data_IF_889353778675
#
_entry.id   IF_889353778675
#
_cell.length_a   1.000
_cell.length_b   1.000
_cell.length_c   1.000
_cell.angle_alpha   90.00
_cell.angle_beta   90.00
_cell.angle_gamma   90.00
#
_symmetry.space_group_name_H-M   'P 1'
#
loop_
_entity.id
_entity.type
_entity.pdbx_description
1 polymer ?
#
# COMPACT_ATOMS: atom_id res chain seq x y z
N UNK A 1 25.14 25.96 32.37
CA UNK A 1 24.14 24.85 31.37
C UNK A 1 23.18 25.54 31.27
N UNK A 2 22.55 26.52 30.49
CA UNK A 2 21.23 27.31 30.17
C UNK A 2 20.43 27.00 29.24
N UNK A 3 19.21 25.79 29.82
CA UNK A 3 18.00 26.05 29.26
C UNK A 3 17.79 26.92 28.40
N UNK A 4 17.47 26.62 27.66
CA UNK A 4 16.56 27.84 26.17
C UNK A 4 15.37 27.78 26.25
N UNK A 5 14.85 28.52 26.95
CA UNK A 5 13.04 28.30 27.01
C UNK A 5 12.21 28.27 25.94
N UNK A 6 12.09 27.00 25.20
CA UNK A 6 11.56 27.24 24.04
C UNK A 6 10.07 28.22 23.91
N UNK A 7 10.38 29.24 23.18
CA UNK A 7 9.42 30.56 23.04
C UNK A 7 7.98 29.80 22.56
N UNK A 8 7.05 30.01 23.50
CA UNK A 8 5.50 29.44 22.82
C UNK A 8 5.20 30.36 21.98
N UNK A 9 5.58 31.18 21.61
CA UNK A 9 4.95 32.29 20.26
C UNK A 9 5.82 32.29 18.73
N UNK A 10 6.52 31.17 18.97
CA UNK A 10 6.93 31.01 17.39
C UNK A 10 6.16 29.48 17.38
N UNK A 11 5.07 28.77 17.40
CA UNK A 11 4.49 27.72 16.71
C UNK A 11 3.39 28.47 15.94
N UNK A 12 3.77 28.45 14.72
CA UNK A 12 2.64 29.06 14.07
C UNK A 12 1.16 27.89 14.37
N UNK A 13 0.61 28.65 15.45
CA UNK A 13 -0.81 27.47 15.57
C UNK A 13 -2.16 28.29 14.15
N UNK A 14 -1.39 27.01 12.66
CA UNK A 14 -2.08 27.08 11.85
C UNK A 14 -3.59 26.14 12.63
N UNK A 15 -4.31 26.82 13.00
CA UNK A 15 -6.09 26.46 13.01
C UNK A 15 -6.04 25.67 11.58
N UNK A 16 -5.92 24.55 11.53
CA UNK A 16 -6.39 23.23 10.51
C UNK A 16 -7.56 23.73 10.79
N UNK A 17 -8.86 24.01 10.19
CA UNK A 17 -10.37 24.15 9.95
C UNK A 17 -10.39 22.38 9.65
N UNK A 18 -10.38 21.61 10.90
CA UNK A 18 -10.04 20.15 10.86
C UNK A 18 -10.72 19.39 9.85
N UNK A 19 -10.15 19.72 9.08
CA UNK A 19 -10.58 18.42 7.56
C UNK A 19 -10.60 16.77 8.36
N UNK A 20 -11.95 16.47 8.73
CA UNK A 20 -11.94 15.29 9.69
C UNK A 20 -11.60 14.12 8.34
N UNK A 21 -10.37 13.88 7.78
CA UNK A 21 -9.61 13.18 7.18
C UNK A 21 -9.93 11.50 7.64
N UNK A 22 -9.85 11.42 8.41
CA UNK A 22 -10.29 9.82 8.75
C UNK A 22 -11.94 9.33 8.64
N UNK A 23 -12.95 10.52 8.76
CA UNK A 23 -14.48 10.80 8.87
C UNK A 23 -14.14 10.42 7.08
N UNK A 24 -13.83 11.65 6.15
CA UNK A 24 -13.94 11.64 5.12
C UNK A 24 -13.58 9.75 4.68
N UNK A 25 -12.51 9.31 4.43
CA UNK A 25 -12.16 7.91 4.27
C UNK A 25 -13.39 6.91 5.45
N UNK A 26 -13.35 7.15 5.94
CA UNK A 26 -14.64 6.20 6.75
C UNK A 26 -16.15 6.44 6.17
N UNK A 27 -16.36 7.60 5.44
CA UNK A 27 -17.65 7.67 4.71
C UNK A 27 -17.23 6.93 3.16
N UNK A 28 -16.53 7.53 2.48
CA UNK A 28 -16.46 6.93 1.60
C UNK A 28 -15.70 5.69 1.63
N UNK A 29 -15.27 4.66 2.25
CA UNK A 29 -15.34 3.01 2.28
C UNK A 29 -16.49 2.64 2.69
N UNK A 30 -17.43 3.57 3.35
CA UNK A 30 -18.47 3.07 4.11
C UNK A 30 -19.67 2.58 2.72
N UNK A 31 -19.66 4.00 1.99
CA UNK A 31 -20.81 3.82 1.29
C UNK A 31 -20.28 3.78 -0.53
N UNK A 32 -19.05 3.64 -0.61
CA UNK A 32 -18.90 3.43 -2.37
C UNK A 32 -19.44 1.90 -2.77
N UNK A 33 -19.97 2.63 -3.69
CA UNK A 33 -20.55 1.78 -4.61
C UNK A 33 -19.61 1.57 -6.24
N UNK A 34 -19.92 0.27 -6.67
CA UNK A 34 -18.89 -0.04 -8.14
C UNK A 34 -20.42 0.07 -8.74
N UNK A 35 -21.11 0.27 -8.88
CA UNK A 35 -22.19 0.90 -9.89
C UNK A 35 -22.06 2.13 -10.49
N UNK A 36 -21.58 3.29 -9.07
CA UNK A 36 -21.45 4.40 -9.36
C UNK A 36 -20.51 5.14 -9.94
N UNK A 37 -19.27 4.16 -9.94
CA UNK A 37 -17.85 4.69 -10.78
C UNK A 37 -17.78 4.86 -11.82
N UNK A 38 -16.94 5.57 -12.59
CA UNK A 38 -17.01 5.38 -14.35
C UNK A 38 -16.34 4.34 -14.51
N UNK A 39 -16.97 4.11 -16.14
CA UNK A 39 -16.89 2.57 -16.47
C UNK A 39 -15.18 2.43 -17.01
N UNK A 40 -14.62 3.38 -17.51
CA UNK A 40 -13.02 3.19 -17.18
C UNK A 40 -12.59 2.62 -15.82
N UNK A 41 -12.99 3.42 -15.33
CA UNK A 41 -12.12 2.93 -13.80
C UNK A 41 -12.46 1.50 -13.49
N UNK A 42 -14.00 0.84 -13.73
CA UNK A 42 -14.50 -0.46 -13.53
C UNK A 42 -13.21 -0.96 -14.49
N UNK A 43 -13.15 -0.72 -15.36
CA UNK A 43 -11.80 -1.92 -16.52
C UNK A 43 -10.63 -1.44 -15.82
N UNK A 44 -10.50 -0.61 -15.67
CA UNK A 44 -8.60 -0.48 -14.62
C UNK A 44 -8.52 -1.42 -13.54
N UNK A 45 -9.38 -1.31 -12.65
CA UNK A 45 -9.30 -2.18 -11.15
C UNK A 45 -9.50 -3.60 -12.17
N UNK A 46 -10.33 -3.70 -12.98
CA UNK A 46 -9.75 -5.28 -13.23
C UNK A 46 -8.46 -5.68 -13.74
N UNK A 47 -7.65 -5.06 -14.34
CA UNK A 47 -6.41 -4.99 -14.96
C UNK A 47 -5.41 -4.95 -13.92
N UNK A 48 -5.57 -4.04 -13.10
CA UNK A 48 -4.58 -4.18 -11.70
C UNK A 48 -5.15 -5.57 -10.96
N UNK A 49 -6.07 -5.64 -10.90
CA UNK A 49 -5.95 -7.19 -9.56
C UNK A 49 -5.42 -8.48 -10.98
N UNK A 50 -5.65 -8.34 -12.19
CA UNK A 50 -5.14 -9.54 -13.15
C UNK A 50 -3.72 -8.95 -13.28
N UNK A 51 -2.72 -7.86 -13.27
CA UNK A 51 -1.60 -7.26 -13.04
C UNK A 51 -0.85 -7.72 -11.53
N UNK A 52 -2.00 -8.02 -10.62
CA UNK A 52 -1.40 -7.98 -9.38
C UNK A 52 -1.48 -9.63 -9.29
N UNK A 53 -2.28 -10.37 -9.78
CA UNK A 53 -2.26 -11.93 -9.83
C UNK A 53 -1.03 -12.05 -10.64
N UNK A 54 -0.52 -11.79 -11.72
CA UNK A 54 0.22 -11.99 -12.73
C UNK A 54 1.79 -11.72 -11.69
N UNK A 55 2.36 -10.72 -11.35
CA UNK A 55 3.11 -10.63 -10.44
C UNK A 55 3.57 -11.13 -9.40
N UNK A 56 2.53 -11.61 -8.75
CA UNK A 56 2.81 -12.05 -7.46
C UNK A 56 2.77 -13.64 -7.47
N UNK A 57 2.90 -14.15 -8.98
CA UNK A 57 2.65 -15.86 -9.40
C UNK A 57 4.52 -15.39 -9.88
N UNK A 58 4.38 -14.71 -10.23
CA UNK A 58 5.97 -14.17 -11.29
C UNK A 58 7.46 -14.32 -9.85
N UNK A 59 6.78 -13.75 -8.24
CA UNK A 59 7.22 -13.34 -7.61
C UNK A 59 7.45 -14.63 -6.43
N UNK A 60 7.03 -15.91 -6.65
CA UNK A 60 6.53 -16.52 -5.76
C UNK A 60 7.92 -17.56 -5.79
N UNK A 61 8.84 -17.72 -7.13
CA UNK A 61 10.10 -18.26 -6.96
C UNK A 61 11.54 -17.56 -6.62
N UNK A 62 10.87 -16.17 -5.80
CA UNK A 62 11.96 -15.92 -5.13
C UNK A 62 12.22 -15.84 -3.49
N UNK A 63 13.57 -15.85 -3.03
CA UNK A 63 13.86 -16.33 -2.01
C UNK A 63 13.45 -15.99 -0.89
N UNK A 64 12.94 -14.86 -0.40
CA UNK A 64 11.84 -13.64 0.47
C UNK A 64 10.76 -14.56 0.25
N UNK A 65 10.21 -15.04 -0.63
CA UNK A 65 8.26 -15.40 -0.53
C UNK A 65 9.10 -17.20 0.20
N UNK A 66 9.91 -17.74 -0.34
CA UNK A 66 9.77 -19.10 -0.07
C UNK A 66 10.52 -19.05 1.43
N UNK A 67 10.80 -18.07 2.48
CA UNK A 67 11.43 -17.88 3.47
C UNK A 67 10.58 -17.62 4.16
N UNK A 68 9.58 -16.62 3.78
CA UNK A 68 8.47 -15.78 4.71
C UNK A 68 7.09 -17.08 4.77
N UNK A 69 7.41 -17.84 3.66
CA UNK A 69 5.70 -18.88 3.05
C UNK A 69 6.63 -20.15 4.38
N UNK A 70 7.58 -20.52 4.31
CA UNK A 70 8.18 -21.58 5.10
C UNK A 70 7.92 -20.82 6.72
N UNK A 71 8.60 -19.85 7.47
CA UNK A 71 7.88 -19.27 8.51
C UNK A 71 6.75 -19.60 8.65
N UNK A 72 5.59 -19.18 7.74
CA UNK A 72 4.13 -18.71 8.56
C UNK A 72 3.55 -20.50 7.95
N UNK A 73 4.24 -20.86 7.31
CA UNK A 73 3.60 -22.72 7.35
C UNK A 73 4.14 -23.04 8.82
N UNK A 74 5.35 -23.07 9.36
CA UNK A 74 5.61 -23.58 10.55
C UNK A 74 4.88 -23.12 11.80
N UNK A 75 4.79 -21.76 11.97
CA UNK A 75 3.42 -20.94 12.88
C UNK A 75 2.29 -21.61 12.79
N UNK A 76 1.66 -22.15 11.91
CA UNK A 76 0.53 -23.04 11.82
C UNK A 76 -0.61 -21.97 11.73
N UNK A 77 -1.25 -22.72 11.96
CA UNK A 77 -3.23 -22.00 12.34
C UNK A 77 -4.07 -22.27 11.39
N UNK A 78 -5.12 -21.47 11.52
CA UNK A 78 -6.38 -22.20 11.07
C UNK A 78 -6.18 -21.58 9.35
N UNK A 79 -6.41 -22.63 8.70
CA UNK A 79 -6.12 -22.77 6.70
C UNK A 79 -7.54 -21.91 6.54
N UNK A 80 -6.99 -21.09 6.55
CA UNK A 80 -8.54 -19.51 6.35
C UNK A 80 -8.38 -18.85 4.58
N UNK A 81 -7.10 -18.71 4.34
CA UNK A 81 -7.40 -18.28 2.65
C UNK A 81 -5.74 -18.55 1.96
N UNK A 82 -5.71 -18.69 1.29
CA UNK A 82 -5.12 -19.38 -0.33
C UNK A 82 -3.88 -18.62 -0.31
N UNK A 83 -2.69 -19.29 -0.97
CA UNK A 83 -1.46 -18.43 -0.63
C UNK A 83 -1.49 -18.56 -2.56
N UNK A 84 -1.55 -17.54 -3.42
CA UNK A 84 -1.12 -17.71 -4.82
C UNK A 84 0.00 -18.21 -5.57
N UNK A 85 -0.10 -19.64 -5.89
CA UNK A 85 0.50 -20.24 -6.71
C UNK A 85 1.15 -21.47 -5.79
N UNK A 86 0.11 -21.44 -4.90
CA UNK A 86 0.60 -23.08 -4.20
C UNK A 86 -0.71 -23.51 -3.83
N UNK A 87 -0.83 -24.74 -3.15
CA UNK A 87 -2.26 -25.61 -3.19
C UNK A 87 -2.30 -24.70 -1.30
N UNK A 88 -1.39 -24.43 -0.55
CA UNK A 88 -1.83 -24.17 0.50
C UNK A 88 -2.44 -23.25 0.92
N UNK A 89 -3.06 -23.27 2.20
CA UNK A 89 -3.71 -22.42 2.84
C UNK A 89 -3.40 -21.67 4.53
N UNK A 90 -3.46 -20.79 4.48
CA UNK A 90 -3.01 -20.00 6.05
C UNK A 90 -4.02 -19.40 6.37
N UNK A 91 -3.65 -18.89 7.59
CA UNK A 91 -4.58 -17.68 8.89
C UNK A 91 -4.49 -16.67 7.73
N UNK A 92 -5.23 -15.61 7.82
CA UNK A 92 -5.61 -14.83 7.14
C UNK A 92 -4.56 -13.72 6.66
N UNK A 93 -4.17 -12.73 8.03
CA UNK A 93 -2.98 -12.31 8.34
C UNK A 93 -1.65 -13.18 7.77
N UNK A 94 -1.55 -14.16 7.68
CA UNK A 94 -0.28 -14.50 7.42
C UNK A 94 0.08 -14.97 6.30
N UNK A 95 -1.40 -14.97 5.11
CA UNK A 95 -1.46 -15.44 3.87
C UNK A 95 -1.94 -13.90 3.33
N UNK A 96 -2.08 -12.88 3.62
CA UNK A 96 -2.10 -11.55 3.73
C UNK A 96 -0.61 -10.84 3.42
N UNK A 97 -0.10 -11.01 4.41
CA UNK A 97 1.76 -10.88 4.24
C UNK A 97 2.61 -11.37 3.31
N UNK A 98 2.07 -12.97 2.91
CA UNK A 98 2.85 -13.69 2.06
C UNK A 98 2.87 -13.40 0.74
N UNK A 99 1.39 -13.35 0.27
CA UNK A 99 1.12 -12.85 -0.83
C UNK A 99 1.59 -11.43 -1.63
N UNK A 100 1.52 -10.58 -0.16
CA UNK A 100 2.02 -9.22 -0.55
C UNK A 100 3.66 -8.87 -0.80
N UNK A 101 4.49 -9.89 0.09
CA UNK A 101 5.84 -10.52 -0.58
C UNK A 101 5.86 -10.73 -1.55
N UNK A 102 5.49 -11.79 -2.28
CA UNK A 102 5.42 -12.18 -3.62
C UNK A 102 4.88 -11.12 -4.37
N UNK A 103 3.79 -10.54 -4.04
CA UNK A 103 3.28 -9.59 -5.32
C UNK A 103 4.69 -8.60 -5.32
N UNK A 104 5.55 -8.25 -4.47
CA UNK A 104 6.38 -6.73 -4.26
C UNK A 104 8.10 -7.38 -4.33
N UNK A 105 8.35 -8.60 -4.47
CA UNK A 105 9.48 -9.52 -4.58
C UNK A 105 10.45 -9.01 -5.76
N UNK A 106 10.01 -8.57 -7.05
CA UNK A 106 10.03 -8.47 -8.03
C UNK A 106 10.65 -6.81 -8.17
N UNK A 107 9.78 -6.26 -7.62
CA UNK A 107 9.31 -4.92 -7.91
C UNK A 107 8.98 -4.61 -9.02
N UNK A 108 8.06 -5.60 -9.34
CA UNK A 108 7.43 -5.54 -10.77
C UNK A 108 5.52 -4.92 -10.82
N UNK A 109 5.26 -4.75 -9.46
CA UNK A 109 4.04 -4.32 -9.33
C UNK A 109 3.92 -2.40 -9.46
N UNK A 110 2.56 -2.28 -9.39
CA UNK A 110 1.98 -1.14 -10.09
C UNK A 110 2.67 0.26 -9.72
N UNK A 111 3.14 1.40 -9.56
CA UNK A 111 3.15 2.92 -9.35
C UNK A 111 2.20 3.74 -9.64
N UNK A 112 2.21 4.75 -8.25
CA UNK A 112 1.33 5.87 -8.55
C UNK A 112 2.48 6.83 -8.45
N UNK A 113 3.07 7.63 -9.40
CA UNK A 113 4.16 8.89 -9.16
C UNK A 113 3.43 10.02 -8.29
N UNK A 114 2.27 10.30 -7.98
CA UNK A 114 1.50 11.35 -7.49
C UNK A 114 2.11 10.91 -5.57
N UNK A 115 1.70 9.75 -5.64
CA UNK A 115 2.01 8.89 -3.94
C UNK A 115 3.19 8.47 -3.52
N UNK A 116 3.81 8.11 -4.69
CA UNK A 116 5.57 7.81 -4.86
C UNK A 116 5.40 5.82 -3.78
N UNK A 117 4.38 5.49 -4.23
CA UNK A 117 4.03 4.12 -4.15
C UNK A 117 3.50 2.90 -4.47
N UNK A 118 3.67 1.87 -4.21
CA UNK A 118 2.97 0.65 -5.46
C UNK A 118 2.20 0.30 -4.29
N UNK A 119 0.37 0.15 -4.17
CA UNK A 119 -0.54 0.26 -3.98
C UNK A 119 -1.23 -1.55 -3.56
N UNK A 120 -1.14 -1.96 -5.39
CA UNK A 120 -1.74 -3.31 -5.48
C UNK A 120 -1.83 -4.49 -4.53
N UNK A 121 0.05 -4.50 -4.23
CA UNK A 121 0.60 -5.84 -3.44
C UNK A 121 0.12 -5.87 -2.23
N UNK A 122 0.09 -4.53 -1.66
CA UNK A 122 -0.26 -4.08 0.03
C UNK A 122 -1.93 -4.20 -0.16
N UNK A 123 -2.84 -3.37 -0.83
CA UNK A 123 -4.29 -3.62 -0.50
C UNK A 123 -4.85 -5.04 -1.16
N UNK A 124 -4.24 -5.59 -2.52
CA UNK A 124 -5.16 -6.40 -3.18
C UNK A 124 -5.13 -7.72 -2.45
N UNK A 125 -3.69 -8.00 -1.22
CA UNK A 125 -3.10 -9.10 -0.85
C UNK A 125 -4.13 -9.25 0.30
N UNK A 126 -4.22 -8.37 1.31
CA UNK A 126 -5.37 -8.33 2.49
C UNK A 126 -6.40 -8.20 2.01
N UNK A 127 -7.41 -7.72 0.92
CA UNK A 127 -8.59 -7.95 0.40
C UNK A 127 -9.05 -9.41 -0.01
N UNK A 128 -7.70 -9.72 -0.76
CA UNK A 128 -8.04 -11.28 -0.95
C UNK A 128 -8.55 -12.14 0.00
N UNK A 129 -7.25 -11.71 1.26
CA UNK A 129 -7.05 -13.04 2.38
C UNK A 129 -8.64 -12.87 3.23
N UNK A 130 -8.96 -11.71 3.40
CA UNK A 130 -10.07 -11.49 3.84
C UNK A 130 -11.44 -11.87 3.39
N UNK A 131 -11.31 -11.59 2.34
CA UNK A 131 -12.49 -12.29 1.02
C UNK A 131 -12.63 -13.97 1.32
N UNK A 132 -11.06 -14.36 1.21
CA UNK A 132 -11.49 -15.57 1.06
C UNK A 132 -11.78 -16.27 2.66
N UNK A 133 -11.29 -15.56 3.30
CA UNK A 133 -11.85 -15.90 5.05
C UNK A 133 -13.55 -15.90 5.09
N UNK A 134 -14.12 -15.16 4.69
CA UNK A 134 -14.87 -14.01 5.24
C UNK A 134 -16.36 -14.95 3.83
N UNK A 135 -15.31 -15.71 2.87
CA UNK A 135 -16.46 -16.47 1.44
C UNK A 135 -17.31 -15.13 0.75
N UNK A 136 -16.74 -13.89 0.70
CA UNK A 136 -17.25 -13.07 0.23
C UNK A 136 -17.35 -12.69 -1.34
N UNK A 137 -18.35 -11.98 -1.66
CA UNK A 137 -18.69 -11.67 -3.16
C UNK A 137 -17.79 -11.23 -3.85
N UNK A 138 -17.46 -11.77 -5.22
CA UNK A 138 -16.29 -10.87 -6.17
C UNK A 138 -16.58 -9.62 -6.34
N UNK A 139 -17.94 -9.25 -6.27
CA UNK A 139 -18.28 -7.69 -5.98
C UNK A 139 -17.82 -7.06 -4.95
N UNK A 140 -17.96 -7.54 -3.79
CA UNK A 140 -17.55 -6.93 -2.43
C UNK A 140 -16.06 -6.85 -2.45
N UNK A 141 -15.23 -7.65 -2.85
CA UNK A 141 -13.72 -8.38 -3.44
C UNK A 141 -13.47 -7.21 -3.87
N UNK A 142 -13.59 -6.85 -5.25
CA UNK A 142 -13.48 -5.72 -6.03
C UNK A 142 -14.01 -4.05 -5.01
N UNK A 143 -15.44 -4.02 -4.07
CA UNK A 143 -15.32 -2.73 -3.73
C UNK A 143 -14.22 -2.47 -2.47
N UNK A 144 -13.70 -3.85 -1.82
CA UNK A 144 -12.91 -3.61 -0.63
C UNK A 144 -11.41 -3.05 -1.53
N UNK A 145 -11.31 -3.53 -2.73
CA UNK A 145 -9.90 -3.12 -3.60
C UNK A 145 -9.95 -2.17 -3.88
N UNK A 146 -10.89 -1.29 -4.35
CA UNK A 146 -11.27 0.16 -4.67
C UNK A 146 -10.90 1.14 -3.68
N UNK A 147 -11.36 0.53 -2.53
CA UNK A 147 -11.47 1.60 -1.29
C UNK A 147 -10.36 1.61 -0.97
N UNK A 148 -9.77 0.68 -0.75
CA UNK A 148 -8.23 0.40 -0.11
C UNK A 148 -7.08 1.06 -0.90
N UNK A 149 -7.54 0.95 -2.27
CA UNK A 149 -6.06 1.87 -3.23
C UNK A 149 -6.26 3.35 -3.44
N UNK A 150 -7.64 3.68 -3.23
CA UNK A 150 -7.63 5.30 -3.29
C UNK A 150 -7.69 5.68 -1.91
N UNK A 151 -7.48 5.17 -1.11
CA UNK A 151 -7.08 5.48 0.28
C UNK A 151 -5.85 5.26 0.31
N UNK A 152 -5.04 4.25 -0.11
CA UNK A 152 -3.65 4.26 0.30
C UNK A 152 -2.68 5.06 -1.07
N UNK A 153 -3.47 5.79 -1.64
CA UNK A 153 -3.14 6.96 -2.84
C UNK A 153 -3.08 8.33 -1.99
N UNK A 154 -4.19 8.55 -1.64
CA UNK A 154 -4.54 9.58 -1.07
C UNK A 154 -3.65 9.96 0.36
N UNK A 155 -3.67 9.04 1.13
CA UNK A 155 -2.30 9.04 1.82
C UNK A 155 -1.58 9.85 2.04
N UNK A 156 -0.36 8.52 1.17
CA UNK A 156 0.64 8.76 0.20
C UNK A 156 0.64 10.51 -0.29
N UNK A 157 0.01 10.78 -0.88
CA UNK A 157 -0.15 12.15 -1.96
C UNK A 157 0.04 13.27 -0.52
N UNK A 158 -1.32 13.02 0.87
CA UNK A 158 -1.28 13.70 1.90
C UNK A 158 0.22 13.73 2.39
N UNK A 159 0.71 12.46 2.76
CA UNK A 159 2.39 12.79 3.12
C UNK A 159 3.48 13.45 2.57
N UNK A 160 2.95 13.11 1.35
CA UNK A 160 4.20 13.73 -0.19
C UNK A 160 5.64 13.31 0.16
N UNK A 161 6.43 14.75 -0.59
CA UNK A 161 7.07 14.20 -0.74
C UNK A 161 8.37 14.49 0.44
N UNK A 162 8.00 15.38 1.42
CA UNK A 162 8.72 15.51 2.21
C UNK A 162 9.04 14.32 3.12
N UNK A 163 7.62 13.54 3.27
CA UNK A 163 7.71 12.12 4.29
C UNK A 163 8.96 11.40 3.15
N UNK A 164 8.54 11.15 2.37
CA UNK A 164 9.79 9.85 1.47
C UNK A 164 11.03 10.40 0.96
N UNK A 165 11.51 12.04 1.45
CA UNK A 165 12.85 12.16 1.41
C UNK A 165 12.92 12.07 3.06
N UNK A 166 12.60 11.87 3.68
CA UNK A 166 13.04 11.92 5.41
C UNK A 166 13.71 10.06 5.25
N UNK A 167 13.17 9.47 4.25
CA UNK A 167 13.44 8.49 4.48
C UNK A 167 12.42 6.86 4.29
N UNK A 168 11.24 7.20 4.57
CA UNK A 168 10.08 6.65 4.73
C UNK A 168 9.98 5.51 3.53
N UNK A 169 9.73 4.62 3.03
CA UNK A 169 9.04 3.92 2.60
C UNK A 169 6.84 3.37 2.49
N UNK A 170 6.94 5.07 1.55
CA UNK A 170 5.32 5.04 1.48
C UNK A 170 4.45 3.72 0.78
N UNK A 171 4.78 3.09 0.41
CA UNK A 171 4.49 1.66 0.15
C UNK A 171 4.03 1.18 1.39
N UNK A 172 4.47 1.26 2.27
CA UNK A 172 4.10 0.21 3.54
C UNK A 172 3.88 1.23 4.32
N UNK A 173 3.71 2.40 4.66
CA UNK A 173 3.36 3.42 5.38
C UNK A 173 2.00 4.06 5.51
N UNK A 174 1.65 4.15 4.22
CA UNK A 174 0.57 4.71 3.54
C UNK A 174 -0.31 3.22 3.02
N UNK A 175 0.24 2.14 2.24
CA UNK A 175 -0.51 1.13 2.52
C UNK A 175 -0.82 0.38 3.47
N UNK A 176 -0.63 0.00 4.57
CA UNK A 176 -1.04 -0.18 5.77
C UNK A 176 -2.72 0.15 5.86
N UNK A 177 -3.03 1.38 5.63
CA UNK A 177 -4.11 2.23 6.15
C UNK A 177 -5.23 1.67 4.75
N UNK A 178 -4.54 1.78 3.40
CA UNK A 178 -5.32 0.92 2.03
C UNK A 178 -5.70 -0.61 2.64
N UNK A 179 -4.79 -1.63 3.24
CA UNK A 179 -5.10 -2.99 3.37
C UNK A 179 -6.11 -2.66 4.31
N UNK A 180 -6.48 -1.65 5.40
CA UNK A 180 -7.24 -1.55 6.92
C UNK A 180 -8.82 -1.67 6.27
N UNK A 181 -8.54 -0.05 5.42
CA UNK A 181 -9.87 0.44 4.62
C UNK A 181 -10.23 -0.84 3.67
N UNK A 182 -9.56 -1.63 2.64
CA UNK A 182 -9.92 -2.86 1.89
C UNK A 182 -10.71 -4.20 2.59
N UNK A 183 -9.80 -4.39 3.59
CA UNK A 183 -10.40 -5.33 4.67
C UNK A 183 -11.81 -4.86 5.81
N UNK A 184 -11.96 -3.59 6.08
CA UNK A 184 -12.96 -2.97 6.79
C UNK A 184 -14.43 -2.93 6.01
N UNK A 185 -14.37 -2.73 4.53
CA UNK A 185 -15.25 -2.68 3.21
C UNK A 185 -15.75 -4.18 3.44
N UNK A 186 -15.20 -5.22 3.08
CA UNK A 186 -15.24 -6.33 3.14
C UNK A 186 -15.81 -6.91 4.27
N UNK A 187 -15.29 -6.45 5.33
CA UNK A 187 -16.25 -6.95 6.88
C UNK A 187 -17.64 -6.21 7.09
N UNK A 188 -17.66 -5.27 5.84
CA UNK A 188 -19.14 -4.30 6.37
C UNK A 188 -19.01 -3.32 7.79
N UNK A 189 -17.74 -3.02 7.79
CA UNK A 189 -17.65 -2.53 9.06
C UNK A 189 -18.40 -0.98 9.02
N UNK A 190 -19.08 -0.45 10.02
CA UNK A 190 -19.93 0.59 10.17
C UNK A 190 -18.78 2.13 9.97
N UNK A 191 -19.44 3.27 9.75
CA UNK A 191 -18.29 4.17 9.43
C UNK A 191 -17.55 4.49 10.94
N UNK A 192 -18.00 4.32 12.08
CA UNK A 192 -17.17 4.48 13.19
C UNK A 192 -16.30 3.46 13.45
N UNK A 193 -16.85 1.72 13.20
CA UNK A 193 -15.37 1.10 13.49
C UNK A 193 -14.22 0.87 12.22
N UNK A 194 -14.61 1.56 11.21
CA UNK A 194 -14.02 2.06 10.12
C UNK A 194 -12.96 2.86 10.47
N UNK A 195 -13.27 3.89 11.35
CA UNK A 195 -12.13 5.40 11.66
C UNK A 195 -11.59 5.00 12.95
N UNK A 196 -11.70 3.54 14.11
CA UNK A 196 -11.12 2.99 14.89
C UNK A 196 -10.08 2.15 14.19
N UNK A 197 -10.72 1.30 12.78
CA UNK A 197 -9.77 0.46 12.09
C UNK A 197 -8.40 1.34 11.57
N UNK A 198 -8.46 2.81 11.27
CA UNK A 198 -7.75 3.49 10.42
C UNK A 198 -7.19 3.74 11.84
N UNK A 199 -6.88 4.28 12.49
CA UNK A 199 -6.80 4.44 14.33
C UNK A 199 -5.67 3.23 14.83
N UNK A 200 -6.02 2.37 14.88
CA UNK A 200 -5.83 0.87 14.98
C UNK A 200 -4.12 1.15 14.41
N UNK A 201 -4.71 0.98 12.54
CA UNK A 201 -3.09 0.84 11.75
C UNK A 201 -1.91 1.74 12.05
N UNK A 202 -2.46 2.77 12.66
CA UNK A 202 -1.55 3.90 12.19
C UNK A 202 -0.08 3.29 13.69
N UNK A 203 -0.60 2.82 14.39
CA UNK A 203 0.37 2.17 15.41
C UNK A 203 1.34 0.97 14.65
N UNK A 204 0.95 0.69 13.99
CA UNK A 204 1.66 -0.33 12.94
C UNK A 204 2.30 0.20 11.83
N UNK A 205 2.41 1.23 11.37
CA UNK A 205 2.49 1.42 10.00
C UNK A 205 4.08 1.65 10.20
N UNK A 206 5.19 1.37 9.48
CA UNK A 206 6.12 1.54 9.59
C UNK A 206 6.89 0.86 7.94
N UNK A 207 8.07 1.44 7.63
CA UNK A 207 9.04 0.88 6.86
C UNK A 207 9.95 2.07 6.27
N UNK A 208 11.06 1.81 6.16
CA UNK A 208 12.27 2.57 5.39
C UNK A 208 12.80 2.28 3.91
N UNK A 209 12.90 3.35 3.69
CA UNK A 209 13.73 3.32 2.10
C UNK A 209 15.26 3.15 2.47
N UNK A 210 15.75 2.73 3.57
CA UNK A 210 17.20 1.83 3.72
C UNK A 210 17.78 0.68 3.34
N UNK A 211 15.99 0.16 3.17
CA UNK A 211 15.75 -1.26 3.20
C UNK A 211 15.77 -1.81 0.80
N UNK A 212 16.06 -0.41 0.49
CA UNK A 212 15.78 -0.78 -1.29
C UNK A 212 16.98 -1.18 -1.34
N UNK A 213 16.45 -2.48 -2.20
CA UNK A 213 17.68 -3.35 -2.44
C UNK A 213 17.89 -4.49 -2.34
N UNK A 214 17.26 -4.38 -0.73
CA UNK A 214 16.96 -5.83 -0.33
C UNK A 214 15.88 -6.53 -0.07
N UNK A 215 15.97 -7.91 0.68
CA UNK A 215 14.74 -8.47 0.71
C UNK A 215 13.68 -8.14 1.85
N UNK A 216 14.31 -7.33 2.58
CA UNK A 216 13.41 -6.72 3.72
C UNK A 216 12.71 -5.71 3.04
N UNK A 217 12.95 -5.05 1.83
CA UNK A 217 11.63 -4.09 1.34
C UNK A 217 10.59 -4.61 1.02
N UNK A 218 10.42 -5.68 0.50
CA UNK A 218 8.93 -6.74 -0.08
C UNK A 218 8.62 -7.36 1.39
N UNK A 219 9.16 -7.38 2.34
CA UNK A 219 8.59 -7.47 3.77
C UNK A 219 8.14 -6.61 4.37
N UNK A 220 8.84 -5.63 4.23
CA UNK A 220 7.36 -4.42 4.74
C UNK A 220 6.64 -4.06 4.23
N UNK A 221 6.20 -4.56 2.89
CA UNK A 221 4.89 -4.63 2.27
C UNK A 221 4.06 -5.82 2.81
N UNK A 222 4.45 -7.13 2.93
CA UNK A 222 3.57 -8.18 3.37
C UNK A 222 3.52 -7.18 4.81
N UNK A 223 4.49 -7.29 5.69
CA UNK A 223 3.33 -6.94 6.92
C UNK A 223 3.04 -5.36 7.01
N UNK A 224 2.98 -4.76 6.28
CA UNK A 224 2.00 -3.41 5.95
C UNK A 224 0.59 -3.74 5.50
N UNK A 225 0.39 -5.47 4.78
CA UNK A 225 -0.50 -5.95 4.18
C UNK A 225 -1.71 -7.23 5.68
N UNK A 226 -0.71 -7.82 6.67
CA UNK A 226 -1.31 -8.28 7.14
C UNK A 226 -1.57 -7.64 8.32
N UNK A 227 -0.96 -6.57 9.16
CA UNK A 227 -1.39 -5.81 9.68
C UNK A 227 -2.08 -4.72 10.23
N UNK A 228 -2.64 -4.62 8.24
CA UNK A 228 -3.79 -3.85 7.98
C UNK A 228 -4.65 -4.86 8.31
N UNK A 229 -4.91 -5.70 7.79
CA UNK A 229 -5.25 -6.79 7.54
C UNK A 229 -6.36 -7.38 9.52
N UNK A 230 -5.00 -7.06 10.11
CA UNK A 230 -5.45 -7.13 11.64
C UNK A 230 -6.00 -6.59 12.56
N UNK A 231 -6.12 -4.51 12.00
CA UNK A 231 -6.30 -3.74 12.21
C UNK A 231 -7.76 -3.75 12.33
N UNK A 232 -8.27 -3.96 10.96
CA UNK A 232 -9.97 -4.34 10.62
C UNK A 232 -10.64 -5.01 11.73
N UNK A 233 -9.73 -6.70 11.69
CA UNK A 233 -10.49 -7.13 12.57
C UNK A 233 -10.42 -7.06 14.15
N UNK A 234 -9.64 -5.92 14.75
CA UNK A 234 -9.67 -5.96 16.09
C UNK A 234 -10.89 -4.32 16.42
N UNK A 235 -10.39 -3.96 15.17
CA UNK A 235 -11.54 -3.05 15.40
C UNK A 235 -13.42 -3.51 15.22
N UNK A 236 -13.14 -4.88 14.41
CA UNK A 236 -14.55 -5.38 14.45
C UNK A 236 -14.85 -5.93 15.70
N UNK A 237 -13.99 -6.55 16.26
CA UNK A 237 -13.90 -7.05 17.57
C UNK A 237 -14.38 -5.88 18.91
N UNK A 238 -13.85 -4.57 18.96
CA UNK A 238 -14.51 -3.20 19.48
C UNK A 238 -13.42 -2.92 19.80
N UNK A 239 -11.90 -3.34 19.68
CA UNK A 239 -11.21 -1.97 19.76
C UNK A 239 -11.55 -0.59 19.45
N UNK A 240 -11.03 0.50 20.43
CA UNK A 240 -11.12 1.68 20.28
C UNK A 240 -9.75 2.42 20.05
N UNK A 241 -10.01 3.50 18.95
CA UNK A 241 -8.49 4.13 18.89
C UNK A 241 -9.35 5.68 18.92
N UNK A 242 -8.45 6.56 19.06
CA UNK A 242 -8.28 7.99 19.11
C UNK A 242 -8.41 8.42 17.32
N UNK A 243 -9.54 8.92 17.38
CA UNK A 243 -10.29 9.45 15.44
C UNK A 243 -9.40 10.51 15.17
N UNK A 244 -8.78 11.22 15.79
CA UNK A 244 -8.13 12.21 15.61
C UNK A 244 -6.33 12.22 15.41
N UNK A 245 -6.02 10.96 15.15
CA UNK A 245 -4.74 10.31 14.78
C UNK A 245 -3.97 11.56 13.60
N UNK A 246 -5.17 11.89 12.83
CA UNK A 246 -4.66 12.38 11.65
C UNK A 246 -4.21 14.19 11.74
N UNK A 247 -4.95 14.58 12.77
CA UNK A 247 -5.37 16.33 13.09
C UNK A 247 -4.85 16.91 14.31
N UNK A 248 -4.28 15.95 15.49
CA UNK A 248 -3.42 16.13 16.78
C UNK A 248 -2.35 16.48 16.07
N UNK A 249 -1.65 17.56 17.32
CA UNK A 249 -0.20 18.11 17.43
C UNK A 249 0.55 16.86 17.61
N UNK A 250 0.33 15.62 18.17
CA UNK A 250 1.39 14.57 18.19
C UNK A 250 1.05 13.24 17.08
N UNK A 251 -0.29 14.25 15.94
CA UNK A 251 -0.56 13.66 14.63
C UNK A 251 0.46 12.31 14.13
N UNK A 252 -0.10 11.82 13.81
CA UNK A 252 0.58 10.48 12.68
C UNK A 252 1.76 11.57 11.23
N UNK A 253 1.00 12.60 11.18
CA UNK A 253 1.68 13.52 10.12
C UNK A 253 2.80 13.98 10.70
N UNK A 254 2.54 14.62 11.38
CA UNK A 254 3.71 15.26 12.57
C UNK A 254 4.58 14.47 12.61
N UNK A 255 4.56 12.92 13.40
CA UNK A 255 5.52 11.72 14.01
C UNK A 255 6.33 11.70 12.21
N UNK A 256 5.49 11.32 11.21
CA UNK A 256 6.01 10.78 10.17
C UNK A 256 6.08 11.99 8.99
N UNK A 257 6.54 13.03 9.02
CA UNK A 257 6.94 14.22 8.23
C UNK A 257 6.15 14.67 7.23
N UNK A 258 4.67 14.49 7.12
CA UNK A 258 3.76 14.60 5.92
C UNK A 258 4.14 16.23 5.42
N UNK A 259 3.43 16.30 4.53
CA UNK A 259 3.68 17.74 3.78
C UNK A 259 2.18 18.01 4.59
N UNK A 260 1.07 17.33 4.83
CA UNK A 260 -0.35 17.89 4.74
C UNK A 260 -0.79 18.79 3.59
N UNK A 261 -0.83 17.48 2.68
CA UNK A 261 -1.61 17.91 1.34
C UNK A 261 -2.61 18.07 0.98
N UNK A 262 -3.79 18.35 2.03
CA UNK A 262 -5.41 18.11 2.39
C UNK A 262 -6.37 18.26 1.29
N UNK A 263 -6.07 18.91 0.24
CA UNK A 263 -6.44 18.91 -1.36
C UNK A 263 -6.45 16.94 -1.59
N UNK A 264 -5.70 16.35 -1.19
CA UNK A 264 -5.57 14.93 -1.65
C UNK A 264 -7.07 14.42 -1.18
N UNK A 265 -8.04 15.12 -0.33
CA UNK A 265 -9.33 14.57 0.33
C UNK A 265 -10.17 15.16 -0.31
N UNK A 266 -10.19 16.48 -0.85
CA UNK A 266 -11.16 17.04 -1.84
C UNK A 266 -12.33 16.77 -2.47
N UNK A 267 -11.55 15.91 -3.13
CA UNK A 267 -12.80 15.25 -4.41
C UNK A 267 -12.79 13.12 -4.05
N UNK A 268 -13.02 13.35 -2.92
CA UNK A 268 -12.88 11.86 -2.65
C UNK A 268 -14.20 11.06 -2.90
N UNK A 269 -13.85 10.08 -4.25
CA UNK A 269 -15.53 9.81 -4.05
C UNK A 269 -16.28 9.92 -5.60
N UNK A 270 -15.89 11.35 -6.06
CA UNK A 270 -15.84 11.74 -7.33
C UNK A 270 -14.95 11.50 -8.52
N UNK A 271 -13.47 11.58 -7.85
CA UNK A 271 -12.19 11.66 -8.65
C UNK A 271 -11.47 10.26 -8.46
N UNK A 272 -10.95 9.64 -9.02
CA UNK A 272 -10.53 8.06 -8.76
C UNK A 272 -8.82 8.40 -9.31
N UNK A 273 -7.98 8.42 -8.37
CA UNK A 273 -6.64 8.17 -8.68
C UNK A 273 -6.50 7.36 -9.04
N UNK A 274 -6.71 5.91 -8.99
CA UNK A 274 -6.72 4.72 -8.99
C UNK A 274 -6.51 4.63 -10.47
N UNK A 275 -6.89 5.73 -11.40
CA UNK A 275 -7.04 5.99 -13.01
C UNK A 275 -5.60 6.29 -13.46
N UNK A 276 -4.79 6.72 -12.46
CA UNK A 276 -3.32 6.88 -12.27
C UNK A 276 -1.85 6.08 -12.47
N UNK A 277 -2.51 4.59 -11.60
CA UNK A 277 -1.75 4.03 -11.65
C UNK A 277 -1.06 3.44 -12.70
N UNK A 278 0.25 3.27 -12.51
CA UNK A 278 1.11 2.78 -14.30
C UNK A 278 1.65 1.44 -13.79
N UNK A 279 1.40 0.54 -14.96
CA UNK A 279 2.02 -0.81 -14.97
C UNK A 279 3.29 -0.66 -14.94
N UNK A 280 4.61 -1.57 -14.71
CA UNK A 280 5.33 -1.47 -15.55
C UNK A 280 5.48 -2.78 -16.60
N UNK A 281 6.69 -2.33 -17.29
CA UNK A 281 7.27 -3.10 -18.33
C UNK A 281 8.53 -4.01 -18.07
N UNK A 282 9.35 -3.48 -17.11
CA UNK A 282 10.53 -4.34 -16.32
C UNK A 282 10.62 -4.35 -15.10
N UNK A 283 11.00 -5.77 -14.52
CA UNK A 283 11.12 -5.77 -13.24
C UNK A 283 12.07 -4.96 -12.52
N UNK A 284 11.57 -3.46 -12.36
CA UNK A 284 12.52 -3.14 -11.73
C UNK A 284 11.86 -1.50 -11.13
N UNK A 285 12.69 -0.97 -10.52
CA UNK A 285 12.73 0.06 -10.26
C UNK A 285 11.86 1.31 -11.59
N UNK A 286 10.46 1.55 -11.41
CA UNK A 286 10.20 2.83 -12.47
C UNK A 286 10.68 3.72 -12.78
N UNK A 287 11.70 4.28 -12.30
CA UNK A 287 12.78 5.25 -12.23
C UNK A 287 13.81 4.96 -13.59
N UNK A 288 13.59 3.45 -13.30
CA UNK A 288 15.08 3.01 -14.87
C UNK A 288 14.78 2.89 -15.63
N UNK A 289 13.12 2.67 -15.70
CA UNK A 289 12.33 2.11 -17.31
C UNK A 289 12.81 2.59 -18.74
N UNK A 290 13.28 4.39 -18.85
CA UNK A 290 13.55 4.86 -19.04
C UNK A 290 15.21 4.93 -20.03
N UNK A 291 16.01 4.50 -18.85
CA UNK A 291 17.36 4.29 -19.20
C UNK A 291 16.98 2.97 -19.91
N UNK A 292 16.38 2.04 -19.66
CA UNK A 292 16.48 0.40 -20.28
C UNK A 292 16.02 0.60 -21.29
N UNK A 293 14.83 1.48 -21.65
CA UNK A 293 14.24 1.28 -23.30
C UNK A 293 14.97 2.12 -23.87
N UNK A 294 15.69 3.18 -23.55
CA UNK A 294 16.72 4.08 -24.58
C UNK A 294 17.78 2.98 -24.47
N UNK A 295 18.69 2.26 -23.63
CA UNK A 295 19.33 1.01 -24.33
C UNK A 295 18.82 0.44 -25.06
N UNK A 296 18.10 -0.57 -25.29
CA UNK A 296 17.58 -1.27 -25.88
C UNK A 296 16.91 -0.56 -27.05
N UNK A 297 16.48 0.66 -27.46
CA UNK A 297 16.60 1.43 -28.71
C UNK A 297 18.18 1.32 -29.52
N UNK A 298 18.99 2.01 -28.43
CA UNK A 298 19.88 1.76 -29.08
C UNK A 298 20.56 0.83 -29.40
N UNK A 299 20.66 -0.12 -29.11
CA UNK A 299 21.14 -1.42 -29.55
C UNK A 299 20.45 -1.84 -30.74
N UNK A 300 19.56 -2.07 -30.72
CA UNK A 300 18.24 -2.12 -31.93
C UNK A 300 18.67 -1.31 -33.33
N UNK A 301 18.98 -0.21 -32.99
CA UNK A 301 18.87 1.23 -33.98
C UNK A 301 20.34 0.98 -34.71
N UNK A 302 21.69 1.28 -34.01
CA UNK A 302 22.71 1.27 -34.21
C UNK A 302 23.97 0.04 -33.87
N UNK A 303 23.23 -1.04 -34.19
CA UNK A 303 24.14 -2.60 -34.18
C UNK A 303 25.09 -2.62 -32.65
N UNK A 304 25.05 -2.27 -31.76
CA UNK A 304 26.19 -2.14 -30.58
C UNK A 304 26.06 -3.25 -30.06
N UNK A 305 26.98 -4.56 -31.35
CA UNK A 305 27.09 -5.78 -30.71
C UNK A 305 28.02 -5.94 -29.32
N UNK A 306 28.98 -5.34 -29.55
CA UNK A 306 30.11 -5.12 -28.48
C UNK A 306 29.56 -4.16 -27.00
N UNK A 307 28.28 -3.60 -27.00
CA UNK A 307 27.55 -3.18 -25.67
C UNK A 307 27.69 -4.21 -24.55
N UNK A 308 27.22 -5.47 -24.67
CA UNK A 308 27.11 -5.62 -23.31
C UNK A 308 28.49 -6.01 -22.32
N UNK A 309 29.09 -6.04 -22.59
CA UNK A 309 30.12 -6.17 -21.68
C UNK A 309 30.68 -4.71 -21.10
N UNK A 310 30.68 -3.69 -21.39
CA UNK A 310 30.60 -2.21 -20.89
C UNK A 310 29.56 -2.30 -19.98
N UNK A 311 28.28 -3.03 -20.28
CA UNK A 311 27.20 -2.24 -19.25
C UNK A 311 27.21 -3.38 -18.25
N UNK A 312 27.83 -4.53 -18.02
CA UNK A 312 27.99 -5.03 -17.47
C UNK A 312 28.79 -4.67 -15.33
N UNK A 313 29.74 -3.78 -16.51
CA UNK A 313 30.32 -2.37 -15.41
C UNK A 313 29.52 -1.32 -14.78
N UNK A 314 28.29 -0.80 -15.63
CA UNK A 314 27.97 0.55 -15.37
C UNK A 314 26.27 -0.27 -14.54
N UNK A 315 26.01 -1.51 -14.89
CA UNK A 315 24.83 -2.04 -13.62
C UNK A 315 24.99 -2.61 -12.72
N UNK A 316 26.11 -3.35 -12.30
CA UNK A 316 25.99 -4.00 -11.31
C UNK A 316 26.85 -2.90 -10.01
N UNK A 317 26.56 -2.49 -9.40
CA UNK A 317 27.21 -1.85 -7.93
C UNK A 317 27.74 -2.61 -7.30
#
# INVERSE_FOLDING_TARGET
MDEDPINPRYLPIHRFESIDIIEKIAKFASSQDLDTIPKKTKKFLRLLILDWISVTLAGKNESVFKIISELEKNNGGKKESLILGLSDRLPAKSAATVNAVAGHALDYDDTHFGSLGHTTSVVISAALAASDKEKSSARLFREGVLVGIETAIRIGIWLGRKHYHKGFHITATAGIFGSTVAVARILGLSKKKIMHAIGIASSSSSGIKAHFGSMAKPLQVGFASGRGLEAAYLAQKGIKSNNQIFDDKNSYGMVYSANFIDKAFSNLGCVFNIDDLKFKFHACCHGTHSVIESLIYLIDNYQLKDFPNYLAHLLIP
#
